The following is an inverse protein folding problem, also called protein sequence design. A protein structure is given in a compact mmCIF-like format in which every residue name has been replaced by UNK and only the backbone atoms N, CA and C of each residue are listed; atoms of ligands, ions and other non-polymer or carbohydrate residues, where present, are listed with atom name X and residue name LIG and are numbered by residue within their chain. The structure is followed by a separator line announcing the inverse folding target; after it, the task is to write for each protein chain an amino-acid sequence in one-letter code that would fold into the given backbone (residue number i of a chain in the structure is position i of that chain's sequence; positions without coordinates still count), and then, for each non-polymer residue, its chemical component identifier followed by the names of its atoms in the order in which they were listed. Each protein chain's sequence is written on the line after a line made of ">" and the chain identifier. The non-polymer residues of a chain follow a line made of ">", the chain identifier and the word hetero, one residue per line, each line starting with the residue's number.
data_IF_757527457879
#
_entry.id   IF_757527457879
#
_cell.length_a   1.000
_cell.length_b   1.000
_cell.length_c   1.000
_cell.angle_alpha   90.00
_cell.angle_beta   90.00
_cell.angle_gamma   90.00
#
_symmetry.space_group_name_H-M   'P 1'
#
loop_
_entity.id
_entity.type
_entity.pdbx_description
1 polymer ?
#
# COMPACT_ATOMS: atom_id res chain seq x y z
N UNK A 1 -2.58 45.01 -14.36
CA UNK A 1 -2.36 43.89 -14.13
C UNK A 1 -1.27 42.99 -13.06
N UNK A 2 0.03 43.42 -12.89
CA UNK A 2 1.04 42.63 -12.78
C UNK A 2 1.25 42.45 -11.17
N UNK A 3 0.30 43.49 -10.12
CA UNK A 3 0.08 42.96 -9.00
C UNK A 3 -0.76 42.08 -7.95
N UNK A 4 -1.86 41.29 -8.78
CA UNK A 4 -2.37 40.12 -8.55
C UNK A 4 -1.31 38.88 -8.76
N UNK A 5 -0.42 38.85 -9.59
CA UNK A 5 0.50 37.59 -9.68
C UNK A 5 1.50 37.68 -8.89
N UNK A 6 2.24 38.92 -8.21
CA UNK A 6 3.02 39.33 -7.38
C UNK A 6 2.63 38.98 -5.87
N UNK A 7 1.21 39.14 -5.62
CA UNK A 7 0.38 38.94 -4.57
C UNK A 7 -0.12 37.17 -4.31
N UNK A 8 -0.42 36.36 -5.46
CA UNK A 8 -0.32 35.22 -5.26
C UNK A 8 0.53 34.48 -4.97
N UNK A 9 2.13 35.00 -5.34
CA UNK A 9 3.20 33.98 -5.77
C UNK A 9 3.71 34.35 -3.86
N UNK A 10 3.43 35.61 -3.58
CA UNK A 10 3.58 36.24 -1.58
C UNK A 10 2.74 34.95 -0.85
N UNK A 11 1.24 34.82 -1.53
CA UNK A 11 0.45 33.80 -0.85
C UNK A 11 0.92 32.40 -1.12
N UNK A 12 1.26 31.80 -1.38
CA UNK A 12 1.53 30.89 -2.12
C UNK A 12 3.21 30.11 -1.26
N UNK A 13 4.12 31.32 -1.40
CA UNK A 13 5.16 30.89 -0.35
C UNK A 13 5.20 31.23 1.40
N UNK A 14 4.23 31.81 1.50
CA UNK A 14 3.56 32.12 2.60
C UNK A 14 2.45 30.78 3.16
N UNK A 15 2.01 29.89 2.62
CA UNK A 15 1.29 28.83 2.75
C UNK A 15 2.57 27.83 2.70
N UNK A 16 3.21 27.75 2.05
CA UNK A 16 4.58 26.52 2.47
C UNK A 16 5.65 26.90 3.59
N UNK A 17 5.24 27.57 4.59
CA UNK A 17 6.36 27.65 5.74
C UNK A 17 6.59 26.72 6.47
N UNK A 18 8.14 26.55 6.93
CA UNK A 18 8.31 25.17 7.40
C UNK A 18 7.56 24.15 8.28
N UNK A 19 6.53 24.73 8.81
CA UNK A 19 5.85 23.74 10.08
C UNK A 19 4.64 23.23 9.00
N UNK A 20 4.23 23.79 7.76
CA UNK A 20 3.41 23.02 6.61
C UNK A 20 4.21 22.20 6.32
N UNK A 21 5.51 22.13 5.69
CA UNK A 21 5.87 21.09 5.66
C UNK A 21 5.61 19.93 6.70
N UNK A 22 6.44 20.12 7.52
CA UNK A 22 6.93 19.47 8.65
C UNK A 22 5.28 18.78 9.17
N UNK A 23 3.58 19.64 8.87
CA UNK A 23 2.90 19.07 9.01
C UNK A 23 2.87 17.99 8.02
N UNK A 24 2.61 18.39 6.50
CA UNK A 24 2.44 17.46 5.89
C UNK A 24 3.38 16.06 5.67
N UNK A 25 4.77 16.13 5.97
CA UNK A 25 5.32 15.07 6.38
C UNK A 25 4.80 14.37 7.56
N UNK A 26 4.35 14.70 8.63
CA UNK A 26 3.71 14.28 9.88
C UNK A 26 2.37 13.46 9.24
N UNK A 27 1.51 14.13 8.22
CA UNK A 27 0.56 13.11 7.64
C UNK A 27 0.80 12.21 6.89
N UNK A 28 2.14 12.25 6.26
CA UNK A 28 2.28 11.07 5.14
C UNK A 28 2.84 10.13 6.03
N UNK A 29 3.93 10.09 7.26
CA UNK A 29 4.55 9.25 8.34
C UNK A 29 3.03 8.48 8.34
N UNK A 30 1.93 9.19 8.79
CA UNK A 30 0.98 8.52 10.15
C UNK A 30 -0.08 7.67 9.36
N UNK A 31 -0.15 8.23 7.81
CA UNK A 31 -1.09 7.41 7.45
C UNK A 31 -0.41 5.93 5.84
N UNK A 32 -0.64 4.92 5.85
CA UNK A 32 -0.11 4.04 5.40
C UNK A 32 -0.81 4.47 3.88
N UNK A 33 0.15 4.34 2.91
CA UNK A 33 0.03 4.91 1.13
C UNK A 33 -0.84 4.09 0.98
N UNK A 34 -1.88 4.13 0.63
CA UNK A 34 -2.71 3.26 -0.75
C UNK A 34 -2.22 2.82 -1.55
N UNK A 35 -2.20 1.50 -2.34
CA UNK A 35 -1.60 1.54 -3.61
C UNK A 35 -2.65 1.66 -4.90
N UNK A 36 -1.81 2.51 -5.58
CA UNK A 36 -2.65 2.99 -6.89
C UNK A 36 -3.42 1.83 -7.48
N UNK A 37 -4.40 2.44 -8.31
CA UNK A 37 -4.92 1.29 -9.48
C UNK A 37 -3.83 0.27 -10.07
N UNK A 38 -2.97 1.41 -10.61
CA UNK A 38 -1.73 0.31 -11.48
C UNK A 38 -1.08 -0.46 -10.50
N UNK A 39 -0.74 -0.28 -9.69
CA UNK A 39 -0.40 -1.00 -8.55
C UNK A 39 -0.71 -1.88 -8.22
N UNK A 40 -2.31 -2.13 -8.06
CA UNK A 40 -2.87 -3.17 -8.00
C UNK A 40 -2.96 -3.98 -8.98
N UNK A 41 -2.98 -3.90 -9.96
CA UNK A 41 -2.73 -4.67 -11.34
C UNK A 41 -1.39 -5.63 -11.43
N UNK A 42 0.01 -4.90 -10.73
CA UNK A 42 0.95 -5.79 -10.83
C UNK A 42 0.98 -6.42 -9.48
N UNK A 43 0.25 -5.75 -8.43
CA UNK A 43 -0.08 -7.29 -7.59
C UNK A 43 -0.59 -8.79 -7.82
N UNK A 44 -1.33 -8.37 -8.66
CA UNK A 44 -2.80 -9.63 -8.80
C UNK A 44 -1.29 -10.45 -9.52
N UNK A 45 -0.69 -9.89 -10.53
CA UNK A 45 0.28 -10.75 -11.23
C UNK A 45 1.19 -11.22 -10.58
N UNK A 46 1.70 -10.76 -10.03
CA UNK A 46 2.75 -11.21 -8.59
C UNK A 46 1.99 -12.54 -8.19
N UNK A 47 0.75 -12.05 -7.32
CA UNK A 47 0.05 -12.91 -6.56
C UNK A 47 -0.03 -14.50 -7.27
N UNK A 48 -0.72 -14.34 -8.68
CA UNK A 48 -0.87 -15.49 -9.59
C UNK A 48 0.29 -16.35 -9.97
N UNK A 49 1.80 -15.51 -10.40
CA UNK A 49 3.28 -15.79 -10.45
C UNK A 49 3.42 -16.83 -9.00
N UNK A 50 3.26 -16.34 -7.90
CA UNK A 50 2.96 -17.18 -6.63
C UNK A 50 2.82 -17.97 -6.48
N UNK A 51 1.52 -17.92 -6.94
CA UNK A 51 0.62 -19.33 -6.78
C UNK A 51 1.44 -20.22 -7.56
N UNK A 52 1.39 -20.06 -9.06
CA UNK A 52 2.39 -21.17 -10.08
C UNK A 52 3.36 -21.68 -9.84
N UNK A 53 4.31 -20.69 -9.06
CA UNK A 53 5.76 -20.88 -8.64
C UNK A 53 6.16 -21.53 -7.30
N UNK A 54 4.81 -21.56 -6.58
CA UNK A 54 5.17 -21.55 -4.56
C UNK A 54 5.80 -20.95 -4.33
N UNK A 55 6.12 -19.71 -4.51
CA UNK A 55 6.83 -18.89 -3.84
C UNK A 55 6.44 -18.39 -2.77
N UNK A 56 7.74 -18.06 -1.26
CA UNK A 56 6.74 -17.49 -0.65
C UNK A 56 7.44 -15.71 -0.53
N UNK A 57 5.64 -15.17 -0.02
CA UNK A 57 5.90 -13.88 -0.11
C UNK A 57 5.35 -13.50 0.89
N UNK A 58 6.24 -11.86 1.34
CA UNK A 58 5.59 -11.20 2.48
C UNK A 58 4.46 -10.12 2.13
N UNK A 59 3.80 -10.17 2.59
CA UNK A 59 2.51 -9.00 2.41
C UNK A 59 2.17 -8.24 3.19
N UNK A 60 2.20 -7.07 2.81
CA UNK A 60 1.60 -5.65 3.76
C UNK A 60 0.50 -5.40 3.58
N UNK A 61 -0.35 -5.35 4.70
CA UNK A 61 -1.83 -4.90 4.70
C UNK A 61 -2.36 -4.27 5.73
N UNK A 62 -3.52 -3.69 5.49
CA UNK A 62 -3.97 -3.07 6.85
C UNK A 62 -5.01 -4.24 7.70
N UNK A 63 -4.61 -4.54 9.23
CA UNK A 63 -5.89 -4.92 10.00
C UNK A 63 -6.33 -3.95 10.56
N UNK A 64 -7.74 -3.60 10.65
CA UNK A 64 -8.03 -2.75 11.85
C UNK A 64 -7.52 -1.33 11.45
N UNK A 65 -6.92 -0.77 10.49
CA UNK A 65 -6.36 0.56 10.67
C UNK A 65 -4.92 0.25 10.49
N UNK A 66 -4.43 -0.89 10.86
CA UNK A 66 -2.98 -0.93 11.32
C UNK A 66 -2.29 -1.46 10.37
N UNK A 67 -1.47 -1.20 9.78
CA UNK A 67 -0.46 -1.73 8.55
C UNK A 67 0.44 -3.03 9.23
N UNK A 68 -0.16 -4.13 8.61
CA UNK A 68 0.65 -5.27 9.33
C UNK A 68 1.25 -6.22 8.47
N UNK A 69 2.41 -6.96 8.70
CA UNK A 69 3.15 -8.05 7.14
C UNK A 69 2.30 -8.96 7.91
N UNK A 70 2.66 -10.00 6.57
CA UNK A 70 2.35 -11.42 7.02
C UNK A 70 3.71 -12.04 5.61
N UNK A 71 4.56 -12.95 6.15
CA UNK A 71 4.88 -13.88 5.06
C UNK A 71 4.21 -15.30 4.96
N UNK A 72 4.08 -15.89 3.80
CA UNK A 72 3.84 -17.13 3.81
C UNK A 72 3.77 -17.44 1.84
N UNK A 73 3.21 -18.73 2.06
CA UNK A 73 2.87 -19.55 0.37
C UNK A 73 1.53 -18.31 -0.05
N UNK A 74 1.28 -18.20 -1.50
CA UNK A 74 -0.13 -17.68 -1.43
C UNK A 74 -0.71 -19.12 -1.78
N UNK A 75 -1.39 -19.14 -1.97
CA UNK A 75 -2.24 -20.42 -1.58
C UNK A 75 -3.43 -20.20 -3.04
N UNK A 76 -4.44 -19.33 -2.85
CA UNK A 76 -5.21 -19.15 -3.81
C UNK A 76 -5.73 -17.22 -3.57
N UNK A 77 -6.42 -17.36 -4.91
CA UNK A 77 -6.83 -15.85 -5.08
C UNK A 77 -8.47 -15.83 -5.46
N UNK A 78 -8.91 -15.35 -4.68
CA UNK A 78 -10.59 -15.60 -4.79
C UNK A 78 -10.98 -14.56 -5.67
N UNK A 79 -10.89 -14.19 -7.12
CA UNK A 79 -11.06 -13.11 -7.57
C UNK A 79 -13.06 -12.61 -7.41
N UNK A 80 -14.02 -13.31 -7.19
CA UNK A 80 -15.22 -12.75 -6.72
C UNK A 80 -15.08 -12.13 -6.04
N UNK A 81 -14.59 -12.60 -4.73
CA UNK A 81 -14.55 -12.44 -3.20
C UNK A 81 -13.70 -11.29 -2.80
N UNK A 82 -12.72 -10.82 -3.87
CA UNK A 82 -11.42 -9.91 -3.62
C UNK A 82 -10.73 -10.49 -2.71
N UNK A 83 -10.67 -12.16 -2.17
CA UNK A 83 -9.65 -12.26 -0.94
C UNK A 83 -8.66 -12.78 -1.78
N UNK A 84 -7.45 -13.07 -0.96
CA UNK A 84 -6.27 -14.07 -1.21
C UNK A 84 -5.67 -14.59 0.45
N UNK A 85 -5.81 -15.94 0.01
CA UNK A 85 -5.12 -16.71 1.13
C UNK A 85 -3.94 -17.23 0.66
N UNK A 86 -2.87 -17.18 2.02
CA UNK A 86 -1.97 -17.48 2.46
C UNK A 86 -1.37 -18.06 3.08
N UNK A 87 -0.97 -19.52 3.31
CA UNK A 87 0.17 -20.75 3.84
C UNK A 87 1.23 -20.07 4.61
N UNK A 88 1.36 -19.56 5.90
CA UNK A 88 2.23 -19.30 6.81
C UNK A 88 2.98 -20.73 6.95
N UNK A 89 4.04 -20.39 7.23
CA UNK A 89 5.09 -21.53 7.63
C UNK A 89 5.12 -22.53 8.99
N UNK A 90 4.32 -21.81 9.63
CA UNK A 90 3.61 -22.70 10.87
C UNK A 90 2.13 -23.60 10.33
N UNK A 91 2.11 -23.65 9.10
CA UNK A 91 0.93 -23.92 8.49
C UNK A 91 -0.48 -23.33 8.74
N UNK A 92 -0.67 -22.82 9.06
CA UNK A 92 -1.47 -21.50 9.48
C UNK A 92 -2.31 -20.94 8.19
N UNK A 93 -3.56 -21.11 7.86
CA UNK A 93 -4.15 -20.24 6.39
C UNK A 93 -4.54 -18.63 6.77
N UNK A 94 -4.54 -17.71 6.25
CA UNK A 94 -5.05 -16.92 6.49
C UNK A 94 -5.52 -15.81 5.29
N UNK A 95 -6.61 -15.42 5.05
CA UNK A 95 -7.37 -14.55 4.29
C UNK A 95 -7.10 -13.20 4.53
N UNK A 96 -6.78 -12.59 2.90
CA UNK A 96 -6.17 -11.20 3.36
C UNK A 96 -7.90 -10.53 2.53
N UNK A 97 -8.03 -9.23 2.22
CA UNK A 97 -8.69 -8.40 1.52
C UNK A 97 -7.70 -8.39 0.55
N UNK A 98 -7.72 -8.19 -0.48
CA UNK A 98 -6.96 -7.96 -1.66
C UNK A 98 -6.65 -6.40 -1.94
N UNK A 99 -8.00 -5.80 -1.42
CA UNK A 99 -8.18 -4.38 -1.57
C UNK A 99 -7.76 -3.74 0.13
N UNK A 100 -7.16 -4.32 0.90
CA UNK A 100 -6.20 -4.06 1.84
C UNK A 100 -5.06 -4.05 1.61
N UNK A 101 -4.32 -4.66 0.81
CA UNK A 101 -2.89 -4.79 0.63
C UNK A 101 -2.41 -3.57 0.36
N UNK A 102 -1.08 -3.13 0.82
CA UNK A 102 -0.30 -2.34 0.96
C UNK A 102 0.74 -2.52 0.02
N UNK A 103 1.57 -3.39 0.00
CA UNK A 103 3.14 -3.92 -0.74
C UNK A 103 2.80 -5.44 -0.83
N UNK A 104 3.60 -6.34 -1.71
CA UNK A 104 3.55 -7.51 -1.88
C UNK A 104 5.57 -7.39 -2.20
N UNK A 105 6.10 -8.26 -1.59
CA UNK A 105 7.37 -8.85 -1.80
C UNK A 105 7.64 -9.94 -1.88
N UNK A 106 8.92 -10.42 -2.66
CA UNK A 106 9.29 -12.27 -2.41
C UNK A 106 10.19 -12.18 -1.15
N UNK A 107 9.86 -13.30 -0.44
CA UNK A 107 10.65 -13.78 0.46
C UNK A 107 11.89 -14.32 -0.29
N UNK A 108 13.15 -13.52 -0.09
CA UNK A 108 14.39 -14.63 -0.30
C UNK A 108 14.80 -15.33 1.04
#
# INVERSE_FOLDING_TARGET
>A
MLQSKKRTERKWRQRTTRNHILQLEHLYKTHPVLPTAQTKIVFQRMLEDAIRTGQTMTIDYLQHGNATALTGSVTTLFHARGLIELKTSTGLYRRIAFDSLLDIREST
#
